data_IF_009900460303
#
_entry.id   IF_009900460303
#
_cell.length_a   1.000
_cell.length_b   1.000
_cell.length_c   1.000
_cell.angle_alpha   90.00
_cell.angle_beta   90.00
_cell.angle_gamma   90.00
#
_symmetry.space_group_name_H-M   'P 1'
#
loop_
_entity.id
_entity.type
_entity.pdbx_description
1 polymer ?
#
# COMPACT_ATOMS: atom_id res chain seq x y z
N UNK A 1 -10.29 21.42 15.14
CA UNK A 1 -10.92 21.60 13.84
C UNK A 1 -9.11 22.18 13.00
N UNK A 2 -8.96 21.31 11.87
CA UNK A 2 -7.39 21.67 11.13
C UNK A 2 -7.72 23.50 9.66
N UNK A 3 -6.71 23.81 10.72
CA UNK A 3 -7.09 25.02 9.21
C UNK A 3 -6.88 25.44 8.02
N UNK A 4 -6.05 23.70 7.66
CA UNK A 4 -6.38 23.49 6.23
C UNK A 4 -6.99 22.07 5.90
N UNK A 5 -7.68 22.46 4.89
CA UNK A 5 -8.29 21.06 3.69
C UNK A 5 -6.94 19.88 2.94
N UNK A 6 -7.38 18.92 3.61
CA UNK A 6 -6.36 17.62 2.79
C UNK A 6 -6.51 17.72 1.38
N UNK A 7 -6.07 18.39 0.74
CA UNK A 7 -5.45 17.77 -0.86
C UNK A 7 -5.30 16.98 -1.23
N UNK A 8 -5.73 16.08 -2.35
CA UNK A 8 -5.16 14.92 -2.91
C UNK A 8 -4.65 15.24 -4.14
N UNK A 9 -3.26 15.25 -4.53
CA UNK A 9 -2.87 15.77 -5.64
C UNK A 9 -3.14 14.35 -6.23
N UNK A 10 -3.08 14.29 -7.72
CA UNK A 10 -3.61 13.17 -8.93
C UNK A 10 -2.32 13.66 -9.53
N UNK A 11 -1.42 12.74 -9.40
CA UNK A 11 0.17 12.50 -10.51
C UNK A 11 -0.30 11.29 -11.83
N UNK A 12 -0.30 11.77 -12.54
CA UNK A 12 -0.16 10.66 -14.04
C UNK A 12 0.62 10.18 -13.81
N UNK A 13 1.00 8.68 -13.97
CA UNK A 13 2.69 8.23 -14.21
C UNK A 13 2.84 8.72 -16.17
N UNK A 14 3.90 9.53 -15.81
CA UNK A 14 4.51 10.07 -16.62
C UNK A 14 5.69 8.77 -17.59
N UNK A 15 5.78 8.72 -18.29
CA UNK A 15 6.90 7.94 -19.21
C UNK A 15 8.52 7.64 -18.51
N UNK A 16 8.83 8.63 -17.39
CA UNK A 16 9.77 8.26 -16.45
C UNK A 16 10.22 7.00 -15.78
N UNK A 17 8.58 6.13 -15.60
CA UNK A 17 8.63 4.48 -14.74
C UNK A 17 8.99 4.15 -15.64
N UNK A 18 9.28 3.79 -16.91
CA UNK A 18 10.13 2.55 -18.16
C UNK A 18 11.35 2.59 -17.83
N UNK A 19 12.34 4.03 -16.68
CA UNK A 19 13.46 3.96 -17.51
C UNK A 19 14.44 3.48 -15.78
N UNK A 20 12.85 3.51 -14.75
CA UNK A 20 13.83 2.70 -13.26
C UNK A 20 14.00 1.52 -12.98
N UNK A 21 15.28 1.09 -12.30
CA UNK A 21 15.92 0.20 -11.98
C UNK A 21 14.60 -1.01 -11.71
N UNK A 22 14.79 -2.27 -12.54
CA UNK A 22 14.20 -3.23 -11.64
C UNK A 22 14.64 -3.85 -10.26
N UNK A 23 14.53 -4.30 -9.25
CA UNK A 23 14.70 -4.63 -7.88
C UNK A 23 14.44 -6.10 -7.89
N UNK A 24 13.11 -7.11 -8.21
CA UNK A 24 12.81 -7.61 -8.08
C UNK A 24 12.02 -8.12 -9.94
N UNK A 25 12.00 -9.53 -9.85
CA UNK A 25 11.50 -9.99 -11.17
C UNK A 25 10.60 -11.13 -10.39
N UNK A 26 9.37 -11.34 -11.12
CA UNK A 26 8.94 -12.62 -10.79
C UNK A 26 7.97 -13.45 -12.05
N UNK A 27 7.78 -14.58 -12.31
CA UNK A 27 7.59 -15.32 -13.42
C UNK A 27 6.68 -16.57 -12.98
N UNK A 28 5.11 -16.57 -13.25
CA UNK A 28 4.45 -17.55 -13.47
C UNK A 28 4.16 -18.13 -12.10
N UNK A 29 4.09 -17.62 -10.73
CA UNK A 29 3.99 -18.00 -9.42
C UNK A 29 2.94 -19.05 -9.51
N UNK A 30 2.98 -20.21 -8.89
CA UNK A 30 1.62 -21.09 -8.33
C UNK A 30 2.31 -21.60 -7.28
N UNK A 31 1.72 -21.73 -5.78
CA UNK A 31 1.44 -22.49 -4.72
C UNK A 31 0.16 -22.52 -4.30
N UNK A 32 0.34 -24.02 -4.04
CA UNK A 32 -0.88 -24.69 -3.76
C UNK A 32 -0.80 -24.97 -2.47
N UNK A 33 -1.85 -25.20 -1.62
CA UNK A 33 -2.20 -25.46 -0.18
C UNK A 33 -3.40 -26.78 -0.29
N UNK A 34 -3.51 -27.44 0.43
CA UNK A 34 -4.00 -28.77 0.09
C UNK A 34 -5.37 -28.25 -0.40
N UNK A 35 -6.60 -27.38 0.46
CA UNK A 35 -7.48 -26.02 -0.06
C UNK A 35 -7.73 -25.54 -0.88
N UNK A 36 -5.95 -24.65 -1.04
CA UNK A 36 -6.60 -23.19 -1.71
C UNK A 36 -4.95 -22.88 -2.91
N UNK A 37 -5.40 -22.65 -4.07
CA UNK A 37 -4.12 -22.42 -4.70
C UNK A 37 -4.10 -21.01 -5.15
N UNK A 38 -2.80 -20.66 -5.57
CA UNK A 38 -2.56 -19.23 -5.51
C UNK A 38 -1.78 -19.28 -6.88
N UNK A 39 -2.26 -18.16 -8.12
CA UNK A 39 -1.57 -18.06 -9.05
C UNK A 39 -1.10 -16.73 -9.32
N UNK A 40 -0.15 -16.19 -9.72
CA UNK A 40 0.32 -14.68 -9.98
C UNK A 40 0.63 -14.84 -11.52
N UNK A 41 0.47 -13.76 -12.08
CA UNK A 41 0.86 -13.45 -13.13
C UNK A 41 2.52 -13.10 -13.12
N UNK A 42 3.58 -12.73 -14.05
CA UNK A 42 4.50 -12.29 -14.04
C UNK A 42 4.43 -11.10 -13.73
N UNK A 43 5.39 -10.63 -13.00
CA UNK A 43 5.38 -8.81 -12.81
C UNK A 43 7.15 -8.95 -12.70
N UNK A 44 6.59 -7.46 -12.61
CA UNK A 44 8.46 -6.63 -11.54
C UNK A 44 8.19 -5.41 -11.00
N UNK A 45 8.90 -5.38 -9.68
CA UNK A 45 9.06 -4.01 -8.90
C UNK A 45 10.37 -3.39 -9.42
N UNK A 46 9.91 -2.22 -9.02
CA UNK A 46 10.85 -0.96 -9.54
C UNK A 46 11.44 0.20 -8.71
N UNK A 47 12.19 0.62 -8.67
CA UNK A 47 12.79 1.41 -7.76
C UNK A 47 11.87 2.46 -7.73
N UNK A 48 11.89 3.50 -6.91
CA UNK A 48 10.98 4.29 -6.14
C UNK A 48 9.65 4.40 -6.91
N UNK A 49 9.11 3.31 -6.55
CA UNK A 49 7.33 2.87 -6.99
C UNK A 49 7.20 2.00 -5.72
N UNK A 50 5.92 2.57 -5.71
CA UNK A 50 4.98 1.69 -4.64
C UNK A 50 3.91 0.99 -5.37
N UNK A 51 3.96 -0.57 -5.26
CA UNK A 51 2.67 -1.29 -5.75
C UNK A 51 1.67 -1.96 -4.89
N UNK A 52 1.00 -0.93 -4.42
CA UNK A 52 -0.30 -1.44 -3.54
C UNK A 52 -1.11 -2.40 -4.32
N UNK A 53 -1.72 -3.96 -3.48
CA UNK A 53 -2.33 -4.68 -3.73
C UNK A 53 -3.68 -4.77 -3.40
N UNK A 54 -4.25 -5.12 -3.98
CA UNK A 54 -6.28 -5.21 -3.60
C UNK A 54 -6.67 -6.73 -4.43
N UNK A 55 -7.92 -6.94 -3.35
CA UNK A 55 -8.44 -7.95 -3.45
C UNK A 55 -9.43 -8.33 -2.34
N UNK A 56 -10.17 -9.17 -2.48
CA UNK A 56 -10.76 -9.93 -1.15
C UNK A 56 -10.11 -10.48 -0.42
N UNK A 57 -10.75 -11.13 0.36
CA UNK A 57 -9.93 -11.84 2.13
C UNK A 57 -9.88 -13.62 1.19
N UNK A 58 -8.89 -13.95 1.92
CA UNK A 58 -8.39 -15.54 2.03
C UNK A 58 -8.25 -15.81 0.10
N UNK A 59 -7.52 -14.67 -0.66
CA UNK A 59 -7.22 -14.67 -2.22
C UNK A 59 -5.75 -14.74 -2.15
N UNK A 60 -5.32 -15.02 -0.91
CA UNK A 60 -3.60 -15.34 -0.58
C UNK A 60 -2.22 -14.50 -1.03
N UNK A 61 -3.16 -12.64 -0.63
CA UNK A 61 -2.60 -11.40 -0.85
C UNK A 61 -1.15 -11.88 0.14
N UNK A 62 -1.47 -12.20 1.21
CA UNK A 62 -0.36 -12.21 2.35
C UNK A 62 0.85 -13.15 2.04
N UNK A 63 -0.15 -14.86 1.15
CA UNK A 63 0.60 -15.52 0.50
C UNK A 63 1.95 -15.01 -0.33
N UNK A 64 1.50 -14.12 -1.06
CA UNK A 64 2.77 -13.40 -2.32
C UNK A 64 3.22 -12.91 -1.44
N UNK A 65 2.70 -11.74 -0.49
CA UNK A 65 4.14 -10.72 -0.13
C UNK A 65 4.81 -11.56 0.82
N UNK A 66 4.62 -13.13 1.41
CA UNK A 66 5.67 -14.02 2.01
C UNK A 66 6.39 -13.89 1.22
N UNK A 67 6.05 -14.50 -0.29
CA UNK A 67 6.64 -15.61 -1.16
C UNK A 67 7.48 -14.62 -2.05
N UNK A 68 7.32 -13.10 -2.07
CA UNK A 68 8.24 -12.02 -2.18
C UNK A 68 9.32 -11.80 -1.35
N UNK A 69 8.87 -12.29 -0.25
CA UNK A 69 9.84 -11.67 1.17
C UNK A 69 10.54 -12.64 1.31
N UNK A 70 10.53 -13.81 0.61
CA UNK A 70 11.23 -15.20 0.76
C UNK A 70 10.95 -16.23 2.04
N UNK A 71 9.62 -15.59 2.55
CA UNK A 71 9.32 -16.42 3.50
C UNK A 71 8.39 -17.15 3.38
N UNK A 72 8.25 -17.73 1.87
CA UNK A 72 7.38 -18.53 1.41
C UNK A 72 7.69 -18.90 0.84
N UNK A 73 7.98 -20.99 0.28
CA UNK A 73 8.22 -21.57 -0.63
C UNK A 73 7.25 -21.03 -1.81
N UNK A 74 7.53 -21.42 -3.57
CA UNK A 74 6.94 -21.63 -4.92
C UNK A 74 6.56 -22.89 -4.78
N UNK A 75 5.61 -23.70 -5.52
CA UNK A 75 6.00 -24.59 -5.93
C UNK A 75 6.20 -24.91 -7.71
N UNK A 76 5.80 -23.64 -8.45
CA UNK A 76 5.99 -23.17 -9.28
C UNK A 76 6.17 -21.95 -9.68
N UNK A 77 7.43 -21.43 -10.70
CA UNK A 77 7.59 -20.20 -11.45
C UNK A 77 9.02 -19.75 -10.61
N UNK A 78 9.43 -18.60 -10.90
CA UNK A 78 10.76 -17.98 -10.20
C UNK A 78 10.78 -16.75 -9.69
N UNK A 79 11.44 -16.12 -8.35
CA UNK A 79 11.02 -14.67 -8.41
C UNK A 79 12.79 -14.87 -8.05
N UNK A 80 13.36 -13.39 -9.17
CA UNK A 80 14.36 -13.37 -9.54
C UNK A 80 14.69 -12.10 -8.36
N UNK A 81 15.98 -12.04 -7.44
CA UNK A 81 15.75 -10.08 -6.84
C UNK A 81 17.40 -10.73 -6.07
N UNK A 82 18.36 -9.89 -6.65
CA UNK A 82 19.28 -9.44 -5.46
C UNK A 82 18.68 -8.28 -4.01
N UNK A 83 17.59 -8.08 -4.08
CA UNK A 83 17.29 -6.60 -3.28
C UNK A 83 16.68 -7.50 -2.04
N UNK A 84 17.40 -6.83 -1.08
CA UNK A 84 17.09 -6.91 0.30
C UNK A 84 15.53 -6.33 0.74
N UNK A 85 14.79 -7.33 1.05
CA UNK A 85 13.45 -7.21 1.40
C UNK A 85 12.94 -7.36 3.09
N UNK A 86 12.62 -5.85 3.46
CA UNK A 86 12.11 -5.73 4.82
C UNK A 86 10.61 -6.28 4.77
N UNK A 87 10.20 -7.18 5.78
CA UNK A 87 8.51 -7.68 6.14
C UNK A 87 7.98 -7.14 7.25
N UNK A 88 6.73 -6.41 7.16
CA UNK A 88 5.94 -6.08 8.40
C UNK A 88 4.73 -7.20 8.05
N UNK A 89 4.32 -7.80 9.13
CA UNK A 89 3.25 -9.03 9.00
C UNK A 89 2.23 -8.26 9.54
N UNK A 90 0.95 -8.79 9.07
CA UNK A 90 -0.26 -8.36 9.46
C UNK A 90 -0.56 -8.77 11.13
N UNK A 91 -0.10 -9.65 11.58
CA UNK A 91 -0.26 -9.48 12.81
C UNK A 91 1.01 -9.26 13.63
N UNK A 92 1.07 -8.55 15.04
CA UNK A 92 2.60 -7.66 15.65
C UNK A 92 1.93 -8.65 16.95
N UNK A 93 3.54 -8.87 17.51
CA UNK A 93 3.58 -9.25 18.37
C UNK A 93 4.20 -7.88 19.53
N UNK A 94 3.75 -7.91 20.80
CA UNK A 94 4.10 -6.88 21.71
C UNK A 94 5.53 -7.87 22.94
N UNK A 95 5.72 -8.51 22.44
CA UNK A 95 6.71 -9.43 23.22
C UNK A 95 8.21 -9.15 22.87
N UNK A 96 8.62 -7.91 22.33
CA UNK A 96 9.59 -6.81 22.51
C UNK A 96 9.60 -6.41 24.41
N UNK A 97 10.62 -6.71 24.84
CA UNK A 97 10.92 -6.27 26.43
C UNK A 97 11.61 -5.06 26.38
N UNK A 98 11.31 -3.88 26.07
CA UNK A 98 12.06 -2.87 26.05
C UNK A 98 11.37 -1.75 25.69
N UNK A 99 11.60 -0.38 25.81
CA UNK A 99 11.14 1.03 24.99
C UNK A 99 10.97 0.57 23.31
N UNK A 100 10.43 1.66 23.11
CA UNK A 100 9.58 2.10 21.67
C UNK A 100 10.95 2.30 21.25
N UNK A 101 11.75 3.57 22.23
CA UNK A 101 13.03 3.99 21.50
C UNK A 101 14.19 3.21 21.33
N UNK A 102 14.24 1.82 22.18
CA UNK A 102 15.23 0.92 22.08
C UNK A 102 15.02 0.00 21.15
N UNK A 103 13.42 -0.14 20.72
CA UNK A 103 13.27 -1.04 19.55
C UNK A 103 13.45 0.07 18.42
N UNK A 104 13.17 1.07 18.06
CA UNK A 104 14.05 1.84 17.18
C UNK A 104 15.20 1.80 16.66
N UNK A 105 15.88 1.96 17.88
CA UNK A 105 17.25 2.16 17.88
C UNK A 105 18.06 0.62 17.43
N UNK A 106 17.28 -0.27 17.78
CA UNK A 106 17.78 -1.65 16.88
C UNK A 106 17.42 -1.74 15.61
N UNK A 107 15.99 -1.40 15.34
CA UNK A 107 16.07 -1.20 14.11
C UNK A 107 16.55 -0.67 13.03
N UNK A 108 17.03 0.41 13.33
CA UNK A 108 17.44 1.57 12.05
C UNK A 108 19.07 1.29 12.13
N UNK A 109 19.53 1.43 10.88
CA UNK A 109 20.54 1.26 10.08
C UNK A 109 21.75 2.78 10.86
N UNK A 110 20.85 3.45 11.28
CA UNK A 110 22.01 4.73 11.45
C UNK A 110 20.40 5.72 12.42
N UNK A 111 21.17 7.49 12.09
CA UNK A 111 20.92 8.19 13.20
C UNK A 111 19.26 8.55 12.13
N UNK A 112 18.20 8.51 12.87
CA UNK A 112 16.57 8.60 12.70
C UNK A 112 16.31 9.86 13.37
N UNK A 113 16.51 10.17 14.54
CA UNK A 113 16.32 11.31 15.63
C UNK A 113 16.77 12.61 14.44
N UNK A 114 17.63 12.55 13.30
CA UNK A 114 17.49 13.54 12.35
C UNK A 114 17.42 13.74 11.29
N UNK A 115 16.98 14.60 10.27
CA UNK A 115 17.00 14.65 8.77
C UNK A 115 15.73 13.72 8.21
N UNK A 116 15.62 12.92 7.36
CA UNK A 116 14.56 12.47 6.50
C UNK A 116 13.70 11.74 7.15
N UNK A 117 13.80 10.61 7.81
CA UNK A 117 13.43 9.53 8.98
C UNK A 117 12.17 10.30 9.72
N UNK A 118 13.22 11.51 10.35
CA UNK A 118 12.60 12.14 11.63
C UNK A 118 11.27 13.17 11.24
N UNK A 119 11.93 13.75 10.05
CA UNK A 119 10.60 14.84 9.30
C UNK A 119 9.76 14.21 8.59
N UNK A 120 9.66 12.93 7.50
CA UNK A 120 8.97 12.29 7.02
C UNK A 120 8.06 11.03 7.83
N UNK A 121 8.64 10.41 8.74
CA UNK A 121 8.45 9.47 9.59
C UNK A 121 8.29 9.42 11.24
N UNK A 122 8.92 10.05 11.60
CA UNK A 122 8.85 9.86 13.22
C UNK A 122 7.50 11.49 13.47
N UNK A 123 7.92 12.18 13.20
CA UNK A 123 7.03 13.26 13.48
C UNK A 123 5.88 13.69 13.26
N UNK A 124 5.76 13.05 11.92
CA UNK A 124 4.39 13.39 11.10
C UNK A 124 3.51 11.93 12.11
N UNK A 125 3.86 10.53 12.19
CA UNK A 125 3.25 9.94 12.77
C UNK A 125 3.04 9.86 14.43
N UNK A 126 3.95 11.04 15.14
CA UNK A 126 3.77 11.49 16.88
C UNK A 126 4.35 10.22 17.39
N UNK A 127 5.18 9.54 17.00
CA UNK A 127 5.76 8.43 17.28
C UNK A 127 7.24 8.97 18.23
N UNK A 128 7.49 10.13 18.51
CA UNK A 128 8.07 10.91 19.67
C UNK A 128 7.77 10.95 20.79
N UNK A 129 6.87 11.10 20.93
CA UNK A 129 5.61 10.78 22.00
C UNK A 129 6.13 9.35 22.54
N UNK A 130 5.84 8.05 22.37
CA UNK A 130 5.96 7.22 22.71
C UNK A 130 7.31 6.26 22.79
N UNK A 131 8.85 6.74 22.72
CA UNK A 131 9.99 6.68 23.22
C UNK A 131 10.08 6.16 24.18
N UNK A 132 9.73 6.39 25.72
CA UNK A 132 9.70 6.44 26.49
C UNK A 132 8.46 4.87 27.01
N UNK A 133 7.76 4.81 26.49
CA UNK A 133 6.42 3.69 26.55
C UNK A 133 7.00 2.05 26.37
N UNK A 134 6.92 0.73 27.38
CA UNK A 134 6.79 -0.38 27.27
C UNK A 134 6.50 -0.64 25.86
N UNK A 135 6.96 -1.36 24.68
CA UNK A 135 6.23 -2.09 23.69
C UNK A 135 4.98 -2.90 23.88
N UNK A 136 5.06 -3.43 25.42
CA UNK A 136 3.58 -4.12 25.66
C UNK A 136 2.68 -3.36 26.21
N UNK A 137 3.12 -1.78 26.38
CA UNK A 137 1.73 -0.82 26.63
C UNK A 137 1.56 0.06 25.76
N UNK A 138 2.12 -0.53 24.70
CA UNK A 138 1.18 0.17 23.42
C UNK A 138 -0.21 -0.43 23.35
N UNK A 139 -1.62 0.57 22.44
CA UNK A 139 -2.24 0.64 21.89
C UNK A 139 -1.99 -0.12 20.49
N UNK A 140 -3.41 -0.91 20.09
CA UNK A 140 -3.00 -1.77 18.69
C UNK A 140 -2.72 -0.25 17.99
N UNK A 141 -3.15 0.66 17.46
CA UNK A 141 -2.74 1.43 16.86
C UNK A 141 -1.33 2.56 17.06
N UNK A 142 -0.59 2.42 18.31
CA UNK A 142 0.56 2.59 18.38
C UNK A 142 1.55 1.57 17.76
N UNK A 143 1.37 0.47 18.25
CA UNK A 143 2.17 -0.81 18.24
C UNK A 143 2.16 -0.72 16.63
N UNK A 144 1.32 -0.40 16.04
CA UNK A 144 0.91 -0.47 14.68
C UNK A 144 1.78 0.37 13.51
N UNK A 145 2.07 2.05 14.27
CA UNK A 145 2.54 2.71 13.57
C UNK A 145 4.27 2.51 14.37
N UNK A 146 4.28 2.01 15.05
CA UNK A 146 6.02 1.83 15.52
C UNK A 146 6.50 0.72 14.49
N UNK A 147 5.98 -0.88 14.36
CA UNK A 147 6.14 -1.73 13.25
C UNK A 147 6.29 -1.19 12.03
N UNK A 148 5.20 -0.61 11.52
CA UNK A 148 5.64 0.48 10.38
C UNK A 148 6.84 0.86 9.88
N UNK A 149 7.35 1.69 11.54
CA UNK A 149 8.29 2.47 11.24
C UNK A 149 9.37 1.42 11.43
N UNK A 150 10.03 0.52 12.00
CA UNK A 150 10.79 -0.68 12.34
C UNK A 150 11.06 -1.40 11.18
N UNK A 151 9.98 -1.34 10.25
CA UNK A 151 10.02 -2.29 8.97
C UNK A 151 10.59 -1.35 8.02
N UNK A 152 10.30 0.17 8.00
CA UNK A 152 10.66 1.20 7.26
C UNK A 152 12.22 1.81 7.16
N UNK A 153 12.77 1.54 8.68
CA UNK A 153 13.81 2.28 8.84
C UNK A 153 15.13 1.17 8.36
N UNK A 154 14.92 -0.15 8.02
CA UNK A 154 15.85 -0.96 8.06
C UNK A 154 16.85 -0.67 6.71
N UNK A 155 17.67 -0.88 6.58
CA UNK A 155 18.21 -0.55 5.19
C UNK A 155 18.28 -1.67 3.81
N UNK A 156 17.31 -1.48 3.65
CA UNK A 156 16.52 -2.44 2.48
C UNK A 156 16.28 -1.94 1.01
N UNK A 157 15.81 -2.74 0.00
CA UNK A 157 15.80 -2.41 -1.32
C UNK A 157 14.18 -2.04 -1.56
N UNK A 158 13.39 -3.20 -0.90
CA UNK A 158 12.01 -3.31 -0.68
C UNK A 158 11.19 -3.57 0.75
N UNK A 159 10.47 -2.32 0.81
CA UNK A 159 10.23 -2.76 1.73
C UNK A 159 8.45 -3.58 1.70
N UNK A 160 8.21 -4.61 2.20
CA UNK A 160 6.61 -5.46 2.26
C UNK A 160 5.83 -5.39 3.20
N UNK A 161 4.87 -4.64 3.18
CA UNK A 161 3.74 -4.64 4.60
C UNK A 161 2.92 -5.28 4.07
N UNK A 162 2.36 -5.63 5.40
CA UNK A 162 0.73 -6.34 5.41
C UNK A 162 0.16 -5.92 6.07
N UNK A 163 -0.95 -5.29 5.45
CA UNK A 163 -1.91 -4.20 6.46
C UNK A 163 -1.38 -3.39 7.16
N UNK A 164 -0.83 -2.39 6.93
CA UNK A 164 0.01 -1.22 7.45
C UNK A 164 -1.08 -0.66 8.37
N UNK A 165 -1.98 -0.17 8.03
CA UNK A 165 -3.32 0.65 8.18
C UNK A 165 -4.31 0.06 9.05
N UNK A 166 -4.15 -1.29 9.86
CA UNK A 166 -4.90 -1.92 10.69
C UNK A 166 -4.79 -1.32 12.18
N UNK A 167 -5.92 -0.95 12.76
CA UNK A 167 -6.05 -0.81 13.76
C UNK A 167 -5.67 1.05 14.27
N UNK A 168 -5.48 1.61 12.97
CA UNK A 168 -5.24 2.86 13.12
C UNK A 168 -6.36 3.63 12.42
N UNK A 169 -6.57 5.01 13.37
CA UNK A 169 -7.49 5.92 12.99
C UNK A 169 -8.02 6.54 11.68
N UNK A 170 -8.86 6.75 11.01
CA UNK A 170 -8.97 7.48 9.63
C UNK A 170 -7.61 8.54 9.28
N UNK A 171 -7.86 9.52 10.42
CA UNK A 171 -6.98 10.48 10.00
C UNK A 171 -5.58 10.28 9.89
N UNK A 172 -5.13 9.59 10.95
CA UNK A 172 -3.73 9.32 10.85
C UNK A 172 -2.99 7.89 10.03
N UNK A 173 -4.21 7.40 9.35
CA UNK A 173 -4.41 6.52 8.02
C UNK A 173 -3.45 7.25 6.86
N UNK A 174 -4.32 8.63 6.66
CA UNK A 174 -3.79 9.46 5.81
C UNK A 174 -2.43 9.90 5.72
N UNK A 175 -2.02 10.19 7.31
CA UNK A 175 -0.89 10.75 7.64
C UNK A 175 -0.10 9.31 6.98
N UNK A 176 -0.42 8.67 7.68
CA UNK A 176 0.68 7.44 7.18
C UNK A 176 0.85 6.97 5.49
N UNK A 177 -0.11 6.82 5.13
CA UNK A 177 0.01 6.77 3.45
C UNK A 177 0.97 7.60 3.14
N UNK A 178 0.69 9.44 3.08
CA UNK A 178 1.69 10.15 2.67
C UNK A 178 2.85 10.14 3.52
N UNK A 179 3.14 9.56 4.58
CA UNK A 179 4.56 9.62 4.99
C UNK A 179 5.66 8.27 4.48
N UNK A 180 4.76 7.17 4.10
CA UNK A 180 5.36 6.09 3.63
C UNK A 180 5.78 6.20 2.00
N UNK A 181 4.50 7.23 1.65
CA UNK A 181 5.16 7.69 -0.08
C UNK A 181 5.88 8.23 -0.53
N UNK A 182 6.34 9.38 0.53
CA UNK A 182 7.17 10.34 0.64
C UNK A 182 8.24 9.91 0.87
N UNK A 183 8.59 8.91 2.08
CA UNK A 183 9.78 8.25 2.78
C UNK A 183 10.19 7.34 1.42
N UNK A 184 9.80 6.30 1.11
CA UNK A 184 9.84 5.67 0.30
C UNK A 184 10.46 5.87 -1.54
N UNK A 185 10.03 7.07 -1.87
CA UNK A 185 10.39 7.52 -3.13
C UNK A 185 11.92 8.86 -3.05
N UNK A 186 11.64 9.53 -1.44
CA UNK A 186 12.85 9.82 -1.77
C UNK A 186 14.11 9.40 -1.35
N UNK A 187 13.96 8.01 -0.94
CA UNK A 187 14.86 7.13 -0.65
C UNK A 187 15.54 6.49 -1.85
N UNK A 188 14.63 6.60 -2.86
CA UNK A 188 14.50 5.22 -4.61
C UNK A 188 14.19 4.09 -3.88
N UNK A 189 14.01 3.64 -3.06
CA UNK A 189 13.36 2.82 -2.31
C UNK A 189 12.10 2.18 -2.95
N UNK A 190 11.23 0.69 -2.79
CA UNK A 190 10.71 0.34 -3.67
C UNK A 190 9.69 -0.22 -2.41
N UNK A 191 7.99 0.03 -2.27
CA UNK A 191 7.44 -0.99 -1.49
C UNK A 191 6.15 -1.93 -2.19
N UNK A 192 6.01 -3.04 -1.73
CA UNK A 192 4.75 -3.76 -1.55
C UNK A 192 3.70 -3.65 -0.53
N UNK A 193 2.65 -3.41 -0.95
CA UNK A 193 1.35 -2.56 0.11
C UNK A 193 -0.06 -3.38 0.24
N UNK A 194 0.41 -4.79 0.89
CA UNK A 194 -1.16 -4.79 1.39
C UNK A 194 -2.44 -4.62 1.96
N UNK A 195 -3.26 -3.69 1.96
CA UNK A 195 -4.12 -3.37 2.58
C UNK A 195 -5.63 -3.47 1.88
N UNK A 196 -6.94 -3.24 2.88
CA UNK A 196 -7.57 -3.18 2.66
C UNK A 196 -8.66 -2.12 2.45
N UNK A 197 -7.95 -0.67 3.09
CA UNK A 197 -8.47 0.61 3.06
C UNK A 197 -7.91 1.21 1.28
N UNK A 198 -9.04 1.41 0.74
CA UNK A 198 -8.74 1.94 -0.63
C UNK A 198 -8.44 3.01 -0.43
N UNK A 199 -8.61 4.04 0.70
CA UNK A 199 -8.27 5.45 0.47
C UNK A 199 -6.78 5.75 0.98
N UNK A 200 -6.17 4.81 1.68
CA UNK A 200 -4.65 4.34 1.93
C UNK A 200 -3.93 4.04 0.93
N UNK A 201 -4.61 2.83 -0.13
CA UNK A 201 -4.18 2.32 -1.02
C UNK A 201 -3.72 3.30 -2.39
N UNK A 202 -4.67 3.60 -2.25
CA UNK A 202 -4.89 5.06 -3.39
C UNK A 202 -4.26 6.54 -3.13
N UNK A 203 -3.96 6.80 -1.89
CA UNK A 203 -2.66 7.56 -1.73
C UNK A 203 -1.38 7.19 -1.83
N UNK A 204 -1.65 6.02 -1.44
CA UNK A 204 0.30 5.47 -1.15
C UNK A 204 0.65 4.74 -2.69
N UNK A 205 -0.07 4.24 -3.03
CA UNK A 205 0.28 2.93 -4.57
C UNK A 205 0.77 4.23 -5.75
N UNK A 206 1.28 3.81 -6.65
CA UNK A 206 1.64 4.26 -8.42
C UNK A 206 1.08 3.48 -8.86
N UNK A 207 1.49 1.94 -8.84
CA UNK A 207 0.65 1.05 -9.64
C UNK A 207 -0.12 -0.02 -8.94
N UNK A 208 -1.16 -0.66 -9.18
CA UNK A 208 -1.64 -2.10 -8.62
C UNK A 208 -2.04 -3.38 -8.88
N UNK A 209 -1.89 -4.15 -8.07
CA UNK A 209 -1.82 -5.74 -8.19
C UNK A 209 -3.36 -6.33 -7.81
N UNK A 210 -3.98 -6.64 -8.53
CA UNK A 210 -5.63 -6.67 -8.03
C UNK A 210 -5.84 -8.77 -8.46
N UNK A 211 -6.01 -9.17 -7.00
CA UNK A 211 -6.18 -10.33 -6.84
C UNK A 211 -7.73 -10.50 -6.77
N UNK A 212 -8.06 -11.53 -7.74
CA UNK A 212 -10.01 -12.26 -7.46
C UNK A 212 -9.28 -13.83 -7.49
N UNK A 213 -11.06 -14.47 -7.17
CA UNK A 213 -11.28 -15.77 -7.27
C UNK A 213 -11.92 -15.66 -6.33
N UNK A 214 -11.93 -17.16 -6.15
CA UNK A 214 -12.99 -17.73 -4.54
C UNK A 214 -12.29 -17.73 -3.87
N UNK A 215 -12.95 -17.10 -2.58
CA UNK A 215 -12.11 -16.76 -1.39
C UNK A 215 -12.20 -18.40 -0.90
N UNK A 216 -11.06 -18.78 0.07
CA UNK A 216 -10.46 -19.65 0.50
C UNK A 216 -10.32 -21.06 -0.23
N UNK A 217 -10.92 -20.79 -1.42
CA UNK A 217 -10.21 -22.13 -2.57
C UNK A 217 -9.67 -21.81 -3.27
N UNK A 218 -9.76 -20.32 -4.36
CA UNK A 218 -8.55 -20.17 -5.61
C UNK A 218 -8.15 -19.01 -5.40
N UNK A 219 -6.98 -18.21 -5.61
CA UNK A 219 -6.46 -16.79 -6.22
C UNK A 219 -5.81 -16.87 -7.44
N UNK A 220 -6.14 -15.91 -7.77
CA UNK A 220 -5.29 -15.34 -9.17
C UNK A 220 -4.92 -13.93 -8.63
N UNK A 221 -3.72 -13.22 -9.02
CA UNK A 221 -3.22 -12.54 -9.09
C UNK A 221 -2.63 -11.67 -10.58
N UNK A 222 -2.97 -10.72 -11.02
CA UNK A 222 -3.06 -9.57 -12.28
C UNK A 222 -1.23 -9.69 -11.81
N UNK A 223 -0.80 -9.11 -13.59
CA UNK A 223 0.65 -8.28 -13.62
C UNK A 223 0.13 -6.41 -12.40
N UNK A 224 0.93 -6.31 -12.54
CA UNK A 224 1.37 -4.91 -11.91
C UNK A 224 0.76 -3.88 -13.24
N UNK A 225 -0.12 -3.24 -12.55
CA UNK A 225 -0.89 -2.10 -13.90
C UNK A 225 -1.36 -0.54 -13.12
N UNK A 226 -0.98 0.53 -14.33
CA UNK A 226 -1.53 1.76 -13.44
C UNK A 226 -2.35 1.55 -12.65
N UNK A 227 -2.09 2.88 -11.79
CA UNK A 227 -3.64 2.83 -10.60
C UNK A 227 -5.23 2.99 -11.30
N UNK A 228 -5.12 4.14 -12.12
CA UNK A 228 -6.14 4.07 -12.55
C UNK A 228 -7.38 2.32 -13.16
N UNK A 229 -6.34 2.17 -14.00
CA UNK A 229 -6.39 0.31 -14.84
C UNK A 229 -6.80 -0.59 -13.43
N UNK A 230 -6.04 -0.39 -12.92
CA UNK A 230 -6.39 -1.02 -11.07
C UNK A 230 -7.17 -1.26 -10.50
N UNK A 231 -7.50 0.33 -10.23
CA UNK A 231 -8.65 0.56 -9.48
C UNK A 231 -10.12 0.40 -10.35
N UNK A 232 -10.08 0.26 -11.34
CA UNK A 232 -11.41 0.54 -12.23
C UNK A 232 -11.37 -1.35 -12.31
N UNK A 233 -10.27 -1.86 -12.35
CA UNK A 233 -10.81 -3.45 -12.58
C UNK A 233 -11.44 -4.31 -10.88
N UNK A 234 -10.33 -3.16 -10.02
CA UNK A 234 -10.92 -3.79 -8.75
C UNK A 234 -12.21 -3.06 -8.44
N UNK A 235 -12.77 -1.86 -8.53
CA UNK A 235 -14.22 -1.56 -8.31
C UNK A 235 -14.95 -2.44 -8.60
N UNK A 236 -14.46 -2.98 -10.32
CA UNK A 236 -15.96 -3.63 -10.91
C UNK A 236 -15.96 -5.04 -10.57
N UNK A 237 -14.81 -5.62 -10.32
CA UNK A 237 -15.29 -6.83 -9.30
C UNK A 237 -15.90 -6.72 -8.31
N UNK A 238 -16.15 -5.79 -7.18
CA UNK A 238 -16.78 -5.29 -6.21
C UNK A 238 -18.45 -4.63 -6.48
N UNK A 239 -18.83 -4.45 -8.29
CA UNK A 239 -19.59 -3.70 -8.30
C UNK A 239 -20.23 -2.46 -7.99
N UNK A 240 -18.92 -1.79 -7.27
CA UNK A 240 -19.01 -0.53 -6.98
C UNK A 240 -18.49 0.57 -8.14
N UNK A 241 -19.18 1.82 -7.88
CA UNK A 241 -18.38 3.19 -8.18
C UNK A 241 -17.80 4.49 -7.36
N UNK A 242 -16.80 5.10 -7.91
CA UNK A 242 -16.25 5.82 -7.02
C UNK A 242 -16.04 7.14 -7.82
N UNK A 243 -16.42 7.98 -6.76
CA UNK A 243 -15.96 9.68 -7.24
C UNK A 243 -15.23 10.26 -6.58
N UNK A 244 -14.72 11.38 -6.97
CA UNK A 244 -13.74 12.03 -6.23
C UNK A 244 -14.62 13.25 -6.14
N UNK A 245 -14.58 13.87 -4.92
CA UNK A 245 -15.46 14.56 -3.90
C UNK A 245 -14.81 16.13 -4.74
N UNK A 246 -15.26 17.14 -5.40
CA UNK A 246 -14.53 17.78 -5.81
C UNK A 246 -14.04 18.82 -5.48
N UNK A 247 -14.36 19.55 -4.39
CA UNK A 247 -13.66 20.02 -2.88
C UNK A 247 -12.90 19.45 -2.45
N UNK A 248 -12.54 18.37 -2.13
CA UNK A 248 -11.53 17.73 -0.86
C UNK A 248 -10.94 16.92 -2.07
N UNK A 249 -10.85 16.45 -3.10
CA UNK A 249 -10.50 15.31 -3.79
C UNK A 249 -10.66 14.12 -2.85
N UNK A 250 -11.33 13.64 -2.22
CA UNK A 250 -11.43 12.51 -1.19
C UNK A 250 -12.34 11.91 -2.23
N UNK A 251 -11.84 10.31 -2.53
CA UNK A 251 -12.63 9.56 -3.28
C UNK A 251 -14.39 8.55 -1.72
N UNK A 252 -15.30 8.79 -2.62
CA UNK A 252 -16.23 8.25 -2.34
C UNK A 252 -17.15 7.55 -3.15
N UNK A 253 -17.66 6.54 -2.31
CA UNK A 253 -18.44 5.23 -3.29
C UNK A 253 -19.77 6.59 -3.39
N UNK A 254 -19.77 6.17 -4.83
CA UNK A 254 -21.43 6.21 -5.27
C UNK A 254 -22.57 5.59 -4.75
N UNK A 255 -23.87 5.94 -4.30
CA UNK A 255 -24.96 5.87 -3.87
C UNK A 255 -24.88 4.66 -4.56
N UNK A 256 -25.45 3.17 -4.64
CA UNK A 256 -25.87 2.05 -5.55
C UNK A 256 -27.41 2.50 -6.57
N UNK A 257 -27.34 2.49 -7.36
CA UNK A 257 -28.54 2.68 -8.53
C UNK A 257 -28.71 4.33 -8.94
N UNK A 258 -28.01 4.90 -8.21
CA UNK A 258 -27.67 6.45 -8.57
C UNK A 258 -27.38 6.71 -9.68
N UNK A 259 -27.60 8.13 -10.32
CA UNK A 259 -27.63 8.25 -12.10
C UNK A 259 -26.09 8.11 -12.22
N UNK A 260 -25.03 9.04 -11.37
CA UNK A 260 -24.13 8.49 -11.43
C UNK A 260 -23.13 7.16 -11.60
N UNK A 261 -24.16 6.02 -10.51
CA UNK A 261 -23.42 4.99 -10.46
C UNK A 261 -23.47 4.04 -11.37
N UNK A 262 -24.88 4.45 -12.02
CA UNK A 262 -25.83 3.56 -13.38
C UNK A 262 -24.89 4.08 -14.29
N UNK A 263 -24.23 5.16 -14.91
CA UNK A 263 -23.73 5.40 -15.89
C UNK A 263 -22.63 5.54 -15.70
N UNK A 264 -21.48 5.68 -14.99
CA UNK A 264 -20.20 5.07 -14.64
C UNK A 264 -20.61 3.09 -14.82
N UNK A 265 -21.09 2.68 -14.43
CA UNK A 265 -21.10 1.61 -15.00
C UNK A 265 -21.65 1.15 -16.32
N UNK A 266 -22.10 1.73 -17.05
CA UNK A 266 -22.33 1.54 -18.28
C UNK A 266 -21.67 1.89 -19.30
N UNK A 267 -20.35 3.08 -18.57
CA UNK A 267 -19.33 3.88 -19.66
C UNK A 267 -18.19 2.40 -19.08
N UNK A 268 -18.11 1.36 -18.60
CA UNK A 268 -16.88 0.86 -17.72
C UNK A 268 -16.01 1.62 -16.85
N UNK A 269 -16.36 2.79 -16.53
CA UNK A 269 -15.45 4.05 -15.54
C UNK A 269 -15.98 3.80 -14.20
N UNK A 270 -15.29 3.20 -13.47
CA UNK A 270 -15.76 2.75 -12.32
C UNK A 270 -14.87 3.50 -11.06
N UNK A 271 -13.96 3.99 -11.84
CA UNK A 271 -13.04 4.90 -11.08
C UNK A 271 -12.57 6.42 -11.69
N UNK A 272 -13.37 7.24 -11.46
CA UNK A 272 -13.76 8.39 -12.41
C UNK A 272 -12.48 9.55 -11.06
N UNK A 273 -11.54 9.73 -11.89
CA UNK A 273 -10.55 10.75 -12.00
C UNK A 273 -11.76 12.01 -12.97
N UNK A 274 -11.64 12.53 -12.15
CA UNK A 274 -12.05 14.25 -12.40
C UNK A 274 -11.57 15.19 -12.69
N UNK A 275 -10.86 14.91 -14.00
CA UNK A 275 -10.42 16.09 -15.62
C UNK A 275 -11.08 17.13 -14.85
N UNK A 276 -10.50 17.85 -14.54
CA UNK A 276 -11.06 19.28 -14.30
C UNK A 276 -11.57 19.63 -15.38
N UNK A 277 -13.01 20.22 -15.55
CA UNK A 277 -13.65 21.17 -16.73
C UNK A 277 -12.75 22.19 -17.19
N UNK A 278 -11.56 22.13 -18.14
CA UNK A 278 -11.08 22.76 -18.82
C UNK A 278 -11.91 23.17 -19.54
N UNK A 279 -12.51 25.02 -19.18
CA UNK A 279 -13.15 25.56 -20.35
C UNK A 279 -14.79 25.18 -20.66
N UNK A 280 -15.32 25.65 -19.29
CA UNK A 280 -16.80 26.34 -19.94
C UNK A 280 -16.67 28.28 -19.46
N UNK A 281 -15.51 28.68 -20.04
CA UNK A 281 -15.75 29.81 -20.42
C UNK A 281 -15.53 30.53 -21.78
N UNK A 282 -16.23 30.39 -22.73
CA UNK A 282 -16.75 31.37 -23.65
C UNK A 282 -17.60 31.27 -24.30
N UNK A 283 -19.11 31.23 -23.91
CA UNK A 283 -20.43 31.97 -24.96
C UNK A 283 -20.97 32.33 -23.81
#
# INVERSE_FOLDING_TARGET
FRDKPVTFNIYSPTDEYIKSKTLAEYTGILKKFPDFELKVESGVLREAQITGVLGGNALGKTTFIKMIAGLEKLDKGKISTEAKISYKPQYLSSDYNGTVKMLLDESSSGDYETGAIESTLILPLGVQKLYKKEVSDLSGGELQKVAVLTCLMRDVDVYALDEPSAFIDIEDRIVLARAMNRFVKSQGKSALIVDHDIQLVDIVSDSLLIFSGQSGINGTASKPMNKEEGMNMFLQNLGVTYRRDIDTGRPRVNKSDSKLDRRQKDEKTYYYLTREPQQAQQE
#
